data_IF_472560938240
#
_entry.id   IF_472560938240
#
_cell.length_a   1.000
_cell.length_b   1.000
_cell.length_c   1.000
_cell.angle_alpha   90.00
_cell.angle_beta   90.00
_cell.angle_gamma   90.00
#
_symmetry.space_group_name_H-M   'P 1'
#
loop_
_entity.id
_entity.type
_entity.pdbx_description
1 polymer ?
#
# COMPACT_ATOMS: atom_id res chain seq x y z
N UNK A 1 17.99 -44.40 48.62
CA UNK A 1 17.10 -45.34 48.77
C UNK A 1 17.08 -46.11 47.06
N UNK A 2 17.69 -47.03 47.20
CA UNK A 2 17.99 -48.49 46.23
C UNK A 2 17.99 -47.80 44.55
N UNK A 3 19.45 -47.72 43.75
CA UNK A 3 20.16 -48.62 43.29
C UNK A 3 20.02 -50.07 42.46
N UNK A 4 20.03 -49.41 41.43
CA UNK A 4 20.77 -50.66 40.41
C UNK A 4 21.45 -50.11 39.42
N UNK A 5 22.78 -49.83 39.18
CA UNK A 5 23.15 -49.42 37.66
C UNK A 5 23.91 -50.82 37.64
N UNK A 6 23.83 -52.00 36.91
CA UNK A 6 24.64 -53.03 36.54
C UNK A 6 26.22 -52.54 35.88
N UNK A 7 26.80 -52.76 36.79
CA UNK A 7 28.37 -52.57 36.19
C UNK A 7 28.79 -53.87 35.20
N UNK A 8 29.53 -53.38 34.78
CA UNK A 8 30.03 -54.61 33.73
C UNK A 8 31.52 -53.77 33.47
N UNK A 9 32.29 -55.22 34.47
CA UNK A 9 33.51 -54.67 34.43
C UNK A 9 34.68 -55.58 33.39
N UNK A 10 35.00 -55.09 32.76
CA UNK A 10 36.03 -55.61 31.37
C UNK A 10 37.29 -54.83 31.89
N UNK A 11 38.23 -56.21 32.86
CA UNK A 11 39.54 -55.86 33.18
C UNK A 11 40.67 -55.76 32.29
N UNK A 12 41.00 -55.25 31.63
CA UNK A 12 42.34 -55.03 30.77
C UNK A 12 42.53 -53.79 30.55
N UNK A 13 43.65 -52.68 30.76
CA UNK A 13 44.53 -51.64 30.15
C UNK A 13 43.79 -50.55 31.01
N UNK A 14 44.80 -50.19 31.60
CA UNK A 14 44.34 -48.52 32.37
C UNK A 14 44.83 -47.56 31.34
N UNK A 15 43.98 -46.81 30.75
CA UNK A 15 43.82 -45.78 29.90
C UNK A 15 42.85 -45.20 30.63
N UNK A 16 43.19 -43.85 31.41
CA UNK A 16 41.79 -42.90 31.60
C UNK A 16 41.62 -42.57 30.78
N UNK A 17 40.36 -42.87 30.34
CA UNK A 17 39.03 -42.39 28.95
C UNK A 17 38.73 -40.85 29.46
N UNK A 18 39.74 -40.04 29.28
CA UNK A 18 39.07 -38.38 30.12
C UNK A 18 37.98 -38.18 29.19
N UNK A 19 36.75 -37.93 29.35
CA UNK A 19 35.68 -37.52 28.84
C UNK A 19 36.13 -36.36 27.77
N UNK A 20 36.02 -36.59 26.96
CA UNK A 20 35.99 -35.21 25.80
C UNK A 20 34.84 -34.72 26.09
N UNK A 21 34.85 -33.46 26.54
CA UNK A 21 34.15 -32.16 26.08
C UNK A 21 33.20 -32.81 25.10
N UNK A 22 32.16 -33.10 24.70
CA UNK A 22 31.60 -32.66 23.62
C UNK A 22 31.48 -31.46 23.27
N UNK A 23 31.92 -31.11 22.10
CA UNK A 23 31.76 -29.68 21.59
C UNK A 23 30.63 -28.86 21.37
N UNK A 24 30.88 -27.95 22.35
CA UNK A 24 29.29 -27.20 22.67
C UNK A 24 28.57 -26.68 21.02
N UNK A 25 27.59 -27.48 20.90
CA UNK A 25 26.96 -27.14 19.23
C UNK A 25 26.78 -26.27 19.43
N UNK A 26 27.31 -25.24 19.31
CA UNK A 26 27.20 -23.86 19.13
C UNK A 26 25.74 -23.42 18.51
N UNK A 27 25.16 -23.20 19.04
CA UNK A 27 23.57 -23.07 18.13
C UNK A 27 23.33 -21.66 17.12
N UNK A 28 24.46 -22.27 16.34
CA UNK A 28 24.40 -21.26 14.84
C UNK A 28 23.16 -20.89 14.02
N UNK A 29 22.25 -21.72 14.09
CA UNK A 29 20.94 -21.17 14.29
C UNK A 29 19.95 -20.26 14.92
N UNK A 30 20.56 -20.30 16.23
CA UNK A 30 20.17 -19.65 17.62
C UNK A 30 20.62 -18.05 17.43
N UNK A 31 22.08 -18.02 16.89
CA UNK A 31 22.75 -16.68 16.67
C UNK A 31 22.30 -15.79 15.66
N UNK A 32 22.24 -16.87 14.20
CA UNK A 32 21.67 -16.57 13.08
C UNK A 32 19.91 -15.65 13.27
N UNK A 33 19.33 -16.11 13.90
CA UNK A 33 17.88 -15.95 14.57
C UNK A 33 18.50 -14.50 14.76
N UNK A 34 18.73 -14.25 16.48
CA UNK A 34 19.09 -13.03 16.51
C UNK A 34 19.68 -12.31 16.16
N UNK A 35 20.83 -12.50 15.32
CA UNK A 35 21.24 -11.25 14.28
C UNK A 35 20.25 -11.03 13.03
N UNK A 36 19.47 -12.03 12.59
CA UNK A 36 17.81 -11.87 11.91
C UNK A 36 17.05 -11.17 12.43
N UNK A 37 16.99 -11.28 14.04
CA UNK A 37 15.91 -10.32 14.35
C UNK A 37 16.13 -8.89 14.66
N UNK A 38 17.67 -8.93 15.12
CA UNK A 38 18.33 -7.41 15.21
C UNK A 38 17.86 -6.79 13.98
N UNK A 39 18.62 -7.19 13.02
CA UNK A 39 18.61 -6.51 12.13
C UNK A 39 17.22 -6.17 11.36
N UNK A 40 16.32 -6.84 11.79
CA UNK A 40 14.43 -6.59 11.59
C UNK A 40 14.18 -5.53 11.93
N UNK A 41 14.69 -5.58 13.45
CA UNK A 41 14.66 -4.93 14.33
C UNK A 41 15.01 -3.03 13.88
N UNK A 42 16.36 -3.00 13.70
CA UNK A 42 16.97 -1.68 12.95
C UNK A 42 16.56 -1.47 11.91
N UNK A 43 15.87 -2.23 11.13
CA UNK A 43 15.35 -1.62 9.47
C UNK A 43 14.25 -1.09 10.25
N UNK A 44 13.81 -1.73 10.88
CA UNK A 44 11.94 -1.28 10.90
C UNK A 44 12.15 -0.12 11.77
N UNK A 45 13.14 -0.14 12.64
CA UNK A 45 13.55 1.02 13.68
C UNK A 45 13.80 2.46 12.30
N UNK A 46 14.51 2.33 11.65
CA UNK A 46 15.27 2.99 10.70
C UNK A 46 13.80 3.74 9.79
N UNK A 47 13.01 3.03 9.43
CA UNK A 47 12.04 3.06 8.99
C UNK A 47 10.76 3.99 9.05
N UNK A 48 10.51 3.83 10.64
CA UNK A 48 10.03 4.68 11.27
C UNK A 48 10.50 6.32 11.77
N UNK A 49 11.94 5.82 12.01
CA UNK A 49 12.75 7.13 12.96
C UNK A 49 12.06 8.69 11.79
N UNK A 50 12.62 8.76 10.64
CA UNK A 50 11.90 10.33 9.93
C UNK A 50 10.12 10.56 10.79
N UNK A 51 9.66 9.72 10.61
CA UNK A 51 7.85 9.60 11.06
C UNK A 51 7.90 9.84 12.11
N UNK A 52 8.78 9.29 13.45
CA UNK A 52 8.63 9.99 14.54
C UNK A 52 9.36 10.74 14.90
N UNK A 53 10.33 11.43 14.48
CA UNK A 53 11.23 12.84 14.66
C UNK A 53 10.48 13.98 13.60
N UNK A 54 9.06 14.16 12.89
CA UNK A 54 8.52 14.90 13.04
C UNK A 54 7.04 15.16 13.55
N UNK A 55 6.77 14.29 14.40
CA UNK A 55 5.84 14.28 15.11
C UNK A 55 6.11 15.19 16.53
N UNK A 56 7.12 15.33 17.04
CA UNK A 56 7.77 16.67 18.03
C UNK A 56 7.51 17.52 17.24
N UNK A 57 8.25 18.02 16.42
CA UNK A 57 8.79 18.93 15.11
C UNK A 57 7.14 19.68 14.85
N UNK A 58 6.04 19.42 14.75
CA UNK A 58 4.74 19.31 14.76
C UNK A 58 4.16 20.29 15.55
N UNK A 59 5.00 20.15 16.67
CA UNK A 59 4.43 20.80 18.12
C UNK A 59 5.41 22.18 18.03
N UNK A 60 5.84 22.60 17.65
CA UNK A 60 6.89 23.70 17.34
C UNK A 60 6.37 25.12 17.22
N UNK A 61 7.03 26.21 17.64
CA UNK A 61 6.91 27.49 17.92
C UNK A 61 5.83 28.21 16.45
N UNK A 62 5.35 27.41 15.80
CA UNK A 62 4.47 28.46 14.91
C UNK A 62 5.40 28.81 13.61
N UNK A 63 6.85 29.02 13.73
CA UNK A 63 7.80 29.67 11.89
C UNK A 63 8.86 28.63 11.81
N UNK A 64 9.05 27.72 12.88
CA UNK A 64 10.43 27.26 12.40
C UNK A 64 10.68 25.83 12.23
N UNK A 65 11.33 24.83 11.44
CA UNK A 65 11.48 23.33 11.81
C UNK A 65 12.82 23.09 12.15
N UNK A 66 12.46 23.38 13.41
CA UNK A 66 13.94 22.77 13.91
C UNK A 66 13.39 21.79 15.49
N UNK A 67 14.59 20.47 15.20
CA UNK A 67 14.38 19.60 16.42
C UNK A 67 15.59 19.73 17.07
N UNK A 68 15.57 19.50 18.66
CA UNK A 68 14.06 19.08 19.13
C UNK A 68 13.40 21.06 18.90
N UNK A 69 12.21 21.02 19.12
CA UNK A 69 11.17 22.17 19.46
C UNK A 69 11.92 23.22 20.74
N UNK A 70 11.97 24.58 20.57
CA UNK A 70 12.48 24.91 21.33
C UNK A 70 10.81 25.28 22.19
N UNK A 71 9.59 25.48 21.82
CA UNK A 71 8.39 25.74 22.67
C UNK A 71 7.42 24.79 21.85
N UNK A 72 6.72 24.26 22.71
CA UNK A 72 5.39 23.75 22.62
C UNK A 72 4.27 24.54 22.11
N UNK A 73 3.68 24.10 21.02
CA UNK A 73 2.64 25.11 20.48
C UNK A 73 1.84 24.11 19.40
N UNK A 74 0.19 24.59 19.56
CA UNK A 74 -0.48 24.15 18.37
C UNK A 74 -0.79 25.07 17.20
N UNK A 75 0.10 26.03 16.90
CA UNK A 75 0.15 27.12 16.65
C UNK A 75 0.48 26.63 14.61
N UNK A 76 0.64 25.54 13.96
CA UNK A 76 1.43 24.83 12.95
C UNK A 76 -0.30 24.32 12.55
N UNK A 77 -1.00 23.22 13.33
CA UNK A 77 -1.94 22.86 13.42
C UNK A 77 -3.24 24.04 13.37
N UNK A 78 -2.95 25.19 13.78
CA UNK A 78 -4.00 26.18 13.46
C UNK A 78 -3.91 26.69 12.47
N UNK A 79 -2.46 27.01 11.73
CA UNK A 79 -2.47 27.97 10.53
C UNK A 79 -2.71 26.41 9.58
N UNK A 80 -2.77 25.13 9.43
CA UNK A 80 -3.25 24.54 8.69
C UNK A 80 -4.26 24.30 8.28
N UNK A 81 -5.06 24.95 9.19
CA UNK A 81 -6.75 24.57 9.68
C UNK A 81 -7.36 26.33 8.94
N UNK A 82 -6.50 27.14 9.05
CA UNK A 82 -6.82 28.33 8.43
C UNK A 82 -6.70 28.79 7.40
N UNK A 83 -5.63 28.09 6.58
CA UNK A 83 -5.33 28.48 5.29
C UNK A 83 -5.78 27.79 4.23
N UNK A 84 -6.91 28.44 3.64
CA UNK A 84 -8.04 27.61 2.60
C UNK A 84 -6.98 27.09 1.34
N UNK A 85 -5.65 26.99 1.33
CA UNK A 85 -5.24 26.49 -0.03
C UNK A 85 -4.83 24.77 0.53
N UNK A 86 -4.77 24.91 2.00
CA UNK A 86 -4.23 23.67 2.62
C UNK A 86 -5.28 23.13 2.85
N UNK A 87 -6.96 23.34 2.88
CA UNK A 87 -7.69 22.44 3.23
C UNK A 87 -8.39 22.26 1.72
N UNK A 88 -8.32 23.18 0.74
CA UNK A 88 -8.90 22.98 -1.08
C UNK A 88 -7.91 21.88 -0.93
N UNK A 89 -6.56 21.49 -0.89
CA UNK A 89 -5.60 20.56 -1.66
C UNK A 89 -6.03 19.27 -0.66
N UNK A 90 -6.67 19.29 0.39
CA UNK A 90 -7.02 17.63 1.12
C UNK A 90 -8.30 17.48 0.23
N UNK A 91 -8.97 18.13 0.27
CA UNK A 91 -10.45 18.35 -0.54
C UNK A 91 -10.15 17.73 -2.12
N UNK A 92 -9.47 18.33 -2.76
CA UNK A 92 -9.14 17.93 -3.85
C UNK A 92 -8.45 16.35 -4.21
N UNK A 93 -7.22 16.21 -2.84
CA UNK A 93 -7.19 14.93 -3.39
C UNK A 93 -8.19 13.67 -2.81
N UNK A 94 -8.26 14.15 -2.13
CA UNK A 94 -9.44 13.28 -1.91
C UNK A 94 -10.71 12.93 -2.69
N UNK A 95 -11.24 13.65 -3.25
CA UNK A 95 -12.32 13.35 -4.85
C UNK A 95 -10.96 12.66 -5.62
N UNK A 96 -10.18 12.94 -5.82
CA UNK A 96 -9.24 12.80 -7.30
C UNK A 96 -9.03 10.95 -6.85
N UNK A 97 -8.80 10.78 -5.47
CA UNK A 97 -8.30 9.77 -5.39
C UNK A 97 -9.76 8.73 -5.23
N UNK A 98 -11.03 8.95 -4.74
CA UNK A 98 -11.85 8.43 -5.14
C UNK A 98 -12.82 8.10 -6.65
N UNK A 99 -12.67 9.45 -6.84
CA UNK A 99 -13.30 9.48 -8.16
C UNK A 99 -12.09 8.45 -9.38
N UNK A 100 -10.60 8.38 -9.14
CA UNK A 100 -9.98 7.68 -10.14
C UNK A 100 -9.79 6.25 -9.39
N UNK A 101 -10.18 5.82 -8.03
CA UNK A 101 -10.45 5.01 -7.32
C UNK A 101 -11.70 4.02 -8.73
N UNK A 102 -12.75 4.36 -8.23
CA UNK A 102 -13.85 4.21 -8.72
C UNK A 102 -13.68 3.42 -10.30
N UNK A 103 -13.52 4.56 -11.21
CA UNK A 103 -13.25 4.64 -12.44
C UNK A 103 -12.00 3.36 -12.71
N UNK A 104 -11.10 2.88 -11.80
CA UNK A 104 -10.09 2.46 -11.47
C UNK A 104 -10.67 0.71 -11.97
N UNK A 105 -11.37 0.72 -10.96
CA UNK A 105 -12.38 -0.24 -10.18
C UNK A 105 -13.68 -0.71 -11.84
N UNK A 106 -14.25 0.21 -11.84
CA UNK A 106 -15.04 0.16 -13.09
C UNK A 106 -14.51 -0.23 -14.39
N UNK A 107 -13.45 -0.20 -14.80
CA UNK A 107 -12.52 -0.78 -16.14
C UNK A 107 -11.57 -1.75 -15.27
N UNK A 108 -11.04 -1.85 -14.28
CA UNK A 108 -9.60 -2.70 -14.13
C UNK A 108 -10.50 -4.16 -13.84
N UNK A 109 -11.99 -4.42 -13.17
CA UNK A 109 -12.46 -5.56 -12.47
C UNK A 109 -13.07 -6.29 -13.86
N UNK A 110 -14.25 -5.68 -15.19
CA UNK A 110 -13.97 -6.28 -15.78
C UNK A 110 -13.03 -6.86 -16.69
N UNK A 111 -11.55 -5.94 -17.02
CA UNK A 111 -10.69 -5.85 -17.99
C UNK A 111 -10.19 -7.47 -17.21
N UNK A 112 -9.75 -7.56 -16.14
CA UNK A 112 -9.15 -8.96 -15.12
C UNK A 112 -10.07 -10.23 -15.51
N UNK A 113 -11.84 -9.92 -15.68
CA UNK A 113 -12.56 -10.59 -15.54
C UNK A 113 -12.20 -11.52 -17.10
N UNK A 114 -12.12 -10.39 -18.03
CA UNK A 114 -12.27 -10.85 -19.48
C UNK A 114 -10.72 -11.08 -19.85
N UNK A 115 -9.61 -10.53 -19.27
CA UNK A 115 -8.13 -11.45 -19.23
C UNK A 115 -7.97 -12.77 -18.67
N UNK A 116 -8.97 -13.20 -17.70
CA UNK A 116 -8.54 -14.02 -16.88
C UNK A 116 -9.46 -15.81 -17.65
N UNK A 117 -10.56 -14.93 -17.54
CA UNK A 117 -11.80 -16.10 -18.31
C UNK A 117 -12.08 -15.98 -19.93
N UNK A 118 -11.82 -15.02 -20.62
CA UNK A 118 -11.81 -15.03 -22.49
C UNK A 118 -10.84 -15.86 -23.10
N UNK A 119 -11.00 -16.01 -24.32
CA UNK A 119 -10.47 -16.37 -25.07
C UNK A 119 -10.78 -15.72 -26.40
N UNK A 120 -10.19 -14.94 -27.17
CA UNK A 120 -10.13 -13.99 -27.90
C UNK A 120 -8.59 -13.48 -28.76
N UNK A 121 -9.09 -13.62 -30.16
CA UNK A 121 -7.74 -13.15 -30.79
C UNK A 121 -6.84 -11.70 -30.45
N UNK A 122 -5.95 -11.32 -29.83
CA UNK A 122 -5.18 -10.40 -29.14
C UNK A 122 -5.11 -10.27 -27.86
N UNK A 123 -5.59 -10.74 -27.10
CA UNK A 123 -5.45 -11.64 -25.86
C UNK A 123 -4.12 -10.77 -24.90
N UNK A 124 -3.33 -11.71 -25.26
CA UNK A 124 -1.84 -11.02 -25.16
C UNK A 124 -1.46 -10.07 -25.77
N UNK A 125 -1.39 -9.44 -26.38
CA UNK A 125 -1.44 -7.91 -26.34
C UNK A 125 -2.49 -7.16 -26.01
N UNK A 126 -3.46 -7.15 -25.33
CA UNK A 126 -4.57 -6.43 -24.71
C UNK A 126 -3.26 -6.76 -22.91
N UNK A 127 -3.17 -8.09 -22.78
CA UNK A 127 -2.29 -8.02 -21.41
C UNK A 127 -1.23 -7.35 -21.32
N UNK A 128 -0.16 -7.04 -22.47
CA UNK A 128 0.95 -6.72 -22.49
C UNK A 128 0.50 -4.99 -22.54
N UNK A 129 -0.54 -4.49 -23.46
CA UNK A 129 -0.63 -3.05 -23.05
C UNK A 129 -1.05 -2.77 -21.67
N UNK A 130 -1.77 -2.98 -20.78
CA UNK A 130 -2.58 -3.22 -19.65
C UNK A 130 -1.23 -3.24 -18.21
N UNK A 131 -0.12 -3.96 -18.96
CA UNK A 131 0.86 -3.70 -17.89
C UNK A 131 1.91 -2.55 -18.35
N UNK A 132 1.70 -1.46 -19.62
CA UNK A 132 2.61 -0.69 -20.15
C UNK A 132 2.82 0.24 -19.13
N UNK A 133 1.94 0.74 -18.87
CA UNK A 133 1.97 2.04 -18.16
C UNK A 133 3.03 1.83 -16.70
N UNK A 134 3.14 0.77 -15.76
CA UNK A 134 3.82 0.50 -14.94
C UNK A 134 5.26 0.07 -15.63
N UNK A 135 5.73 0.14 -16.44
CA UNK A 135 7.16 0.09 -17.69
C UNK A 135 7.49 1.38 -17.85
N UNK A 136 6.46 2.24 -18.21
CA UNK A 136 6.96 3.90 -18.81
C UNK A 136 7.61 4.15 -17.05
N UNK A 137 8.53 5.66 -17.32
CA UNK A 137 8.70 6.01 -16.10
C UNK A 137 7.73 7.25 -16.12
N UNK A 138 7.40 7.17 -14.78
CA UNK A 138 5.91 7.86 -14.03
C UNK A 138 5.90 9.70 -15.15
N UNK A 139 7.12 10.12 -15.06
CA UNK A 139 7.73 11.58 -15.22
C UNK A 139 7.07 11.67 -16.77
N UNK A 140 7.70 10.42 -17.70
CA UNK A 140 7.51 10.40 -19.16
C UNK A 140 5.92 10.58 -19.36
N UNK A 141 5.33 9.30 -18.92
CA UNK A 141 4.05 9.19 -18.64
C UNK A 141 2.89 10.42 -18.10
N UNK A 142 3.54 10.97 -17.37
CA UNK A 142 2.57 12.51 -16.75
C UNK A 142 3.38 13.66 -17.57
N UNK A 143 3.96 13.92 -18.63
CA UNK A 143 4.04 14.67 -19.90
C UNK A 143 3.51 14.25 -21.11
N UNK A 144 3.34 13.02 -21.22
CA UNK A 144 2.53 12.24 -22.33
C UNK A 144 1.17 12.06 -22.30
N UNK A 145 0.62 11.93 -20.72
CA UNK A 145 -0.93 12.37 -20.51
C UNK A 145 -1.12 14.20 -20.34
N UNK A 146 -0.25 15.18 -20.27
CA UNK A 146 -0.31 16.28 -20.02
C UNK A 146 -0.76 16.51 -21.33
N UNK A 147 0.04 16.37 -22.63
CA UNK A 147 0.31 16.91 -23.78
C UNK A 147 -1.04 16.27 -24.36
N UNK A 148 -1.62 15.21 -23.69
CA UNK A 148 -2.64 14.90 -24.51
C UNK A 148 -4.12 15.36 -24.22
N UNK A 149 -4.28 15.86 -22.79
CA UNK A 149 -4.79 16.33 -21.95
C UNK A 149 -4.98 17.68 -22.32
N UNK A 150 -4.37 18.61 -22.38
CA UNK A 150 -4.07 19.60 -23.18
C UNK A 150 -4.66 20.13 -24.35
N UNK A 151 -5.12 19.30 -25.30
CA UNK A 151 -5.88 19.27 -26.27
C UNK A 151 -7.08 18.87 -26.25
N UNK A 152 -7.52 17.90 -25.30
CA UNK A 152 -9.35 18.04 -24.78
C UNK A 152 -9.51 19.00 -23.96
N UNK A 153 -8.55 20.18 -23.64
CA UNK A 153 -8.91 21.09 -22.13
C UNK A 153 -9.03 19.87 -20.94
N UNK A 154 -8.36 18.87 -20.71
CA UNK A 154 -8.88 18.33 -19.34
C UNK A 154 -7.95 18.44 -18.31
N UNK A 155 -6.59 19.24 -18.83
CA UNK A 155 -5.37 19.89 -17.55
C UNK A 155 -6.43 20.70 -16.40
N UNK A 156 -5.85 21.14 -15.59
CA UNK A 156 -6.50 21.77 -14.41
C UNK A 156 -7.92 21.52 -14.10
N UNK A 157 -8.19 20.40 -14.40
CA UNK A 157 -9.81 19.70 -13.69
C UNK A 157 -9.55 18.63 -12.83
N UNK A 158 -10.46 18.49 -12.19
CA UNK A 158 -10.71 17.38 -10.82
C UNK A 158 -10.71 16.53 -11.92
N UNK A 159 -11.33 16.09 -13.25
CA UNK A 159 -12.02 14.54 -14.06
C UNK A 159 -10.45 14.25 -14.37
N UNK A 160 -10.01 15.25 -15.38
CA UNK A 160 -8.68 15.27 -16.11
C UNK A 160 -8.01 14.71 -15.01
N UNK A 161 -7.36 14.95 -13.88
CA UNK A 161 -6.59 14.35 -12.74
C UNK A 161 -6.86 13.21 -12.51
N UNK A 162 -8.37 12.80 -12.45
CA UNK A 162 -8.93 11.35 -11.79
C UNK A 162 -8.53 10.60 -12.64
N UNK A 163 -8.52 10.73 -14.21
CA UNK A 163 -8.49 10.08 -15.46
C UNK A 163 -7.11 10.00 -15.55
N UNK A 164 -5.92 10.81 -15.39
CA UNK A 164 -4.70 10.30 -15.29
C UNK A 164 -4.14 9.51 -14.08
N UNK A 165 -4.65 9.79 -13.05
CA UNK A 165 -4.64 8.82 -11.96
C UNK A 165 -5.17 7.54 -12.42
N UNK A 166 -6.23 7.09 -12.87
CA UNK A 166 -6.41 6.07 -13.58
C UNK A 166 -5.97 5.39 -14.34
N UNK A 167 -5.25 5.64 -15.26
CA UNK A 167 -4.61 5.18 -16.11
C UNK A 167 -3.28 4.78 -15.72
N UNK A 168 -2.41 4.92 -14.37
CA UNK A 168 -1.78 4.52 -13.51
C UNK A 168 -2.03 3.28 -12.74
N UNK A 169 -3.34 3.92 -12.25
CA UNK A 169 -3.68 2.86 -11.11
C UNK A 169 -4.19 1.15 -11.83
N UNK A 170 -4.83 1.48 -13.23
CA UNK A 170 -5.99 0.27 -13.98
C UNK A 170 -5.31 -0.91 -14.06
N UNK A 171 -3.73 -0.71 -14.06
CA UNK A 171 -2.54 -2.47 -14.12
C UNK A 171 -2.93 -2.69 -12.86
N UNK A 172 -2.74 -1.77 -11.65
CA UNK A 172 -2.40 -2.60 -10.24
C UNK A 172 -3.94 -3.37 -9.71
N UNK A 173 -4.85 -2.53 -10.25
CA UNK A 173 -6.37 -3.24 -9.77
C UNK A 173 -6.34 -4.57 -11.05
N UNK A 174 -5.98 -4.76 -12.01
CA UNK A 174 -6.31 -5.67 -12.86
C UNK A 174 -5.36 -6.63 -12.57
N UNK A 175 -4.23 -7.20 -11.71
CA UNK A 175 -3.59 -8.06 -11.24
C UNK A 175 -3.78 -8.23 -10.26
N UNK A 176 -4.13 -7.50 -9.04
CA UNK A 176 -4.41 -7.79 -8.15
C UNK A 176 -6.28 -8.27 -7.58
N UNK A 177 -6.92 -7.90 -8.90
CA UNK A 177 -8.15 -8.62 -9.24
C UNK A 177 -8.31 -9.92 -9.88
N UNK A 178 -7.01 -9.79 -10.70
CA UNK A 178 -6.90 -11.02 -11.88
C UNK A 178 -6.48 -12.25 -10.83
N UNK A 179 -5.60 -11.71 -9.31
CA UNK A 179 -4.98 -12.93 -8.31
C UNK A 179 -6.47 -13.52 -7.73
N UNK A 180 -7.06 -12.80 -7.39
CA UNK A 180 -8.55 -13.07 -6.67
C UNK A 180 -9.32 -14.25 -7.51
N UNK A 181 -9.61 -13.39 -9.18
CA UNK A 181 -10.19 -14.56 -10.39
C UNK A 181 -9.12 -16.18 -10.49
N UNK A 182 -7.88 -16.08 -9.92
CA UNK A 182 -7.51 -17.29 -9.57
C UNK A 182 -7.90 -18.38 -8.77
N UNK A 183 -8.23 -17.61 -7.77
CA UNK A 183 -8.76 -18.98 -6.81
C UNK A 183 -10.25 -18.80 -6.84
N UNK A 184 -10.60 -18.23 -7.47
CA UNK A 184 -12.68 -18.21 -7.58
C UNK A 184 -12.84 -19.40 -8.49
N UNK A 185 -13.72 -20.16 -8.09
CA UNK A 185 -14.11 -21.93 -8.84
C UNK A 185 -14.80 -21.63 -10.22
N UNK A 186 -13.98 -21.83 -11.17
CA UNK A 186 -14.23 -21.41 -12.33
C UNK A 186 -15.67 -22.34 -12.37
N UNK A 187 -15.68 -23.64 -12.07
CA UNK A 187 -16.82 -24.72 -11.66
C UNK A 187 -18.16 -24.16 -11.82
N UNK A 188 -18.20 -23.21 -10.44
CA UNK A 188 -19.57 -22.31 -10.49
C UNK A 188 -19.95 -21.65 -11.86
N UNK A 189 -19.28 -21.19 -12.49
CA UNK A 189 -19.46 -20.26 -13.79
C UNK A 189 -19.79 -21.33 -14.71
N UNK A 190 -19.12 -22.26 -14.53
CA UNK A 190 -19.41 -23.31 -16.12
C UNK A 190 -20.85 -24.09 -15.73
N UNK A 191 -21.79 -24.35 -14.57
CA UNK A 191 -22.74 -24.76 -14.19
C UNK A 191 -23.64 -23.50 -14.50
N UNK A 192 -23.82 -22.64 -13.79
CA UNK A 192 -24.35 -20.96 -14.40
C UNK A 192 -24.96 -21.34 -15.46
N UNK A 193 -23.41 -21.67 -16.58
CA UNK A 193 -23.87 -21.19 -18.28
C UNK A 193 -24.47 -22.84 -18.83
N UNK A 194 -24.41 -23.43 -17.98
CA UNK A 194 -25.44 -24.85 -18.53
C UNK A 194 -26.54 -24.71 -18.21
N UNK A 195 -27.05 -23.74 -17.45
CA UNK A 195 -28.28 -23.75 -16.47
C UNK A 195 -28.95 -22.88 -17.31
N UNK A 196 -27.97 -22.02 -18.56
CA UNK A 196 -28.66 -20.81 -19.16
C UNK A 196 -28.78 -19.66 -18.61
N UNK A 197 -27.94 -19.22 -17.89
CA UNK A 197 -27.84 -17.81 -17.22
C UNK A 197 -26.65 -17.26 -18.39
N UNK A 198 -27.25 -15.74 -18.21
CA UNK A 198 -26.19 -14.63 -19.38
C UNK A 198 -24.79 -14.91 -19.06
N UNK A 199 -23.71 -14.69 -19.47
CA UNK A 199 -22.35 -13.49 -19.01
C UNK A 199 -22.15 -12.63 -17.91
N UNK A 200 -23.35 -11.88 -18.35
CA UNK A 200 -23.59 -10.67 -17.01
C UNK A 200 -24.28 -10.86 -16.06
N UNK A 201 -25.08 -11.78 -15.90
CA UNK A 201 -25.70 -12.17 -14.75
C UNK A 201 -24.81 -13.50 -13.88
N UNK A 202 -23.82 -14.22 -14.48
CA UNK A 202 -22.74 -15.34 -14.19
C UNK A 202 -21.70 -14.15 -13.68
N UNK A 203 -21.14 -12.83 -14.23
CA UNK A 203 -20.53 -12.13 -13.30
C UNK A 203 -20.80 -11.36 -12.61
N UNK A 204 -21.88 -10.55 -12.15
CA UNK A 204 -22.37 -10.47 -10.73
C UNK A 204 -22.60 -11.38 -9.69
N UNK A 205 -23.64 -12.69 -10.15
CA UNK A 205 -24.13 -13.38 -9.14
C UNK A 205 -23.43 -14.22 -8.82
N UNK A 206 -22.40 -14.52 -9.18
CA UNK A 206 -21.77 -16.14 -9.10
C UNK A 206 -20.03 -15.23 -9.10
N UNK A 207 -19.23 -14.34 -10.08
CA UNK A 207 -18.11 -14.33 -9.96
C UNK A 207 -17.95 -12.87 -8.92
N UNK A 208 -18.60 -12.05 -9.22
CA UNK A 208 -18.07 -11.05 -8.48
C UNK A 208 -18.35 -11.17 -6.83
N UNK A 209 -19.09 -12.00 -6.19
CA UNK A 209 -18.98 -12.37 -4.90
C UNK A 209 -18.27 -13.34 -4.46
N UNK A 210 -17.82 -14.19 -5.19
CA UNK A 210 -16.11 -14.76 -4.99
C UNK A 210 -15.05 -13.79 -4.72
N UNK A 211 -14.75 -12.55 -5.47
CA UNK A 211 -13.67 -11.56 -5.89
C UNK A 211 -13.85 -10.57 -4.66
N UNK A 212 -15.13 -10.57 -4.16
CA UNK A 212 -15.16 -9.47 -3.65
C UNK A 212 -14.20 -8.75 -2.50
N UNK A 213 -13.88 -9.54 -1.76
CA UNK A 213 -12.56 -9.42 -0.83
C UNK A 213 -11.02 -8.62 -1.67
N UNK A 214 -10.80 -9.41 -3.10
CA UNK A 214 -9.90 -8.84 -4.00
C UNK A 214 -10.41 -7.56 -4.45
N UNK A 215 -11.57 -7.29 -4.74
CA UNK A 215 -11.78 -6.04 -5.33
C UNK A 215 -12.30 -5.16 -3.89
N UNK A 216 -12.59 -4.94 -3.04
CA UNK A 216 -12.49 -4.31 -1.50
C UNK A 216 -10.96 -3.72 -1.35
N UNK A 217 -9.95 -4.80 -1.61
CA UNK A 217 -8.60 -4.32 -1.12
C UNK A 217 -8.21 -4.15 -2.31
N UNK A 218 -8.25 -4.24 -3.47
CA UNK A 218 -8.03 -3.39 -4.77
C UNK A 218 -8.42 -1.68 -4.82
N UNK A 219 -9.32 -1.75 -4.46
CA UNK A 219 -9.84 -0.50 -4.22
C UNK A 219 -9.33 0.45 -3.23
N UNK A 220 -8.97 -0.01 -2.50
CA UNK A 220 -7.97 0.40 -1.11
C UNK A 220 -6.56 1.38 -1.85
N UNK A 221 -6.22 0.26 -2.15
CA UNK A 221 -5.02 0.41 -2.60
C UNK A 221 -5.23 1.13 -4.16
N UNK A 222 -6.11 1.36 -4.86
CA UNK A 222 -6.38 2.31 -5.95
C UNK A 222 -6.65 3.50 -5.69
N UNK A 223 -7.29 4.08 -4.27
CA UNK A 223 -6.79 5.01 -3.60
C UNK A 223 -6.18 5.50 -3.31
N UNK A 224 -4.92 4.65 -2.51
CA UNK A 224 -3.67 4.69 -1.47
C UNK A 224 -2.78 5.12 -2.73
N UNK A 225 -2.57 4.37 -3.80
CA UNK A 225 -1.83 4.82 -5.03
C UNK A 225 -1.98 6.13 -5.84
N UNK A 226 -3.70 6.54 -5.71
CA UNK A 226 -4.06 7.64 -6.41
C UNK A 226 -3.83 8.98 -5.21
N UNK A 227 -3.84 8.98 -4.44
CA UNK A 227 -3.91 9.49 -3.18
C UNK A 227 -2.62 10.27 -2.67
N UNK A 228 -1.51 9.22 -3.12
CA UNK A 228 -0.22 9.62 -2.69
C UNK A 228 0.67 9.97 -4.38
N UNK A 229 -0.01 10.25 -5.28
CA UNK A 229 0.62 10.31 -6.43
C UNK A 229 1.04 11.99 -6.57
N UNK A 230 2.12 12.28 -6.65
CA UNK A 230 2.69 13.76 -7.08
C UNK A 230 3.21 13.87 -8.01
N UNK A 231 3.72 12.99 -8.77
CA UNK A 231 4.93 13.62 -10.34
C UNK A 231 3.61 13.74 -11.26
N UNK A 232 2.83 12.91 -11.98
CA UNK A 232 1.83 12.96 -12.74
C UNK A 232 0.29 14.49 -12.62
N UNK A 233 0.48 14.39 -11.15
CA UNK A 233 -0.72 15.50 -10.72
C UNK A 233 0.59 16.63 -10.84
N UNK A 234 1.38 17.03 -10.70
CA UNK A 234 2.31 17.74 -10.42
C UNK A 234 2.18 18.71 -11.91
N UNK A 235 2.22 17.67 -13.05
CA UNK A 235 1.92 18.16 -14.50
C UNK A 235 0.83 18.95 -15.04
N UNK A 236 -0.34 18.11 -14.34
CA UNK A 236 -1.30 18.64 -14.84
C UNK A 236 -2.63 19.62 -13.79
N UNK A 237 -1.98 19.34 -12.59
CA UNK A 237 -2.72 20.22 -11.30
C UNK A 237 -2.73 21.97 -11.92
N UNK A 238 -3.89 22.55 -11.35
CA UNK A 238 -3.70 24.09 -11.91
C UNK A 238 -3.77 25.14 -10.62
N UNK A 239 -3.85 26.00 -10.43
CA UNK A 239 -4.26 26.51 -9.05
C UNK A 239 -5.61 26.66 -8.27
N UNK A 240 -6.64 26.00 -8.50
CA UNK A 240 -7.68 25.33 -8.36
C UNK A 240 -7.86 24.05 -7.80
N UNK A 241 -6.61 23.47 -8.27
CA UNK A 241 -7.10 21.50 -8.18
C UNK A 241 -5.23 21.11 -7.99
N UNK A 242 -4.88 22.05 -7.24
CA UNK A 242 -3.82 21.18 -6.60
C UNK A 242 -4.25 20.34 -5.59
N UNK A 243 -3.73 18.70 -5.92
CA UNK A 243 -3.54 18.05 -4.39
C UNK A 243 -2.82 18.12 -3.56
N UNK A 244 -3.17 17.64 -2.24
CA UNK A 244 -2.21 17.83 -1.17
C UNK A 244 -0.89 16.97 -1.41
N UNK A 245 -0.53 16.00 -2.22
CA UNK A 245 1.03 15.75 -2.28
C UNK A 245 1.62 16.72 -3.22
N UNK A 246 1.19 17.47 -4.28
CA UNK A 246 1.77 18.25 -4.98
C UNK A 246 1.45 19.87 -4.43
N UNK A 247 0.60 20.25 -3.34
CA UNK A 247 0.91 21.22 -2.53
C UNK A 247 1.94 20.69 -1.34
N UNK A 248 2.23 19.86 -0.84
CA UNK A 248 3.27 19.46 0.28
C UNK A 248 4.65 19.64 -0.50
N UNK A 249 4.62 19.21 -1.87
CA UNK A 249 5.44 18.66 -2.92
C UNK A 249 6.19 20.82 -2.90
N UNK A 250 5.86 21.03 -3.70
CA UNK A 250 5.83 22.94 -3.50
C UNK A 250 5.97 23.69 -2.12
N UNK A 251 5.27 22.96 -1.10
CA UNK A 251 5.99 23.48 0.36
C UNK A 251 7.24 23.29 0.66
N UNK A 252 7.47 22.10 0.10
CA UNK A 252 9.09 22.22 0.14
C UNK A 252 10.02 22.56 -0.55
N UNK A 253 9.78 22.92 -1.81
CA UNK A 253 10.76 23.24 -2.84
C UNK A 253 10.72 24.59 -2.70
N UNK A 254 9.98 25.03 -2.53
CA UNK A 254 9.48 26.71 -2.76
C UNK A 254 9.36 27.27 -1.45
N UNK A 255 8.52 27.15 -0.35
CA UNK A 255 8.14 27.79 1.16
C UNK A 255 9.26 27.14 2.38
N UNK A 256 9.75 26.27 2.04
CA UNK A 256 10.20 25.27 3.53
C UNK A 256 9.31 25.31 4.72
N UNK A 257 7.73 25.39 4.26
CA UNK A 257 7.09 25.72 5.36
C UNK A 257 7.04 24.63 6.58
N UNK A 258 7.00 25.33 8.02
CA UNK A 258 6.85 24.32 8.81
C UNK A 258 5.26 23.92 9.54
N UNK A 259 4.38 24.67 8.67
CA UNK A 259 3.06 23.80 8.87
C UNK A 259 3.46 22.29 7.87
N UNK A 260 4.11 21.75 6.79
CA UNK A 260 4.12 20.17 6.41
C UNK A 260 4.70 19.21 7.91
N UNK A 261 5.05 19.92 8.87
CA UNK A 261 4.93 18.84 9.89
C UNK A 261 3.94 18.68 10.58
N UNK A 262 2.96 19.38 10.40
CA UNK A 262 1.57 19.67 11.07
C UNK A 262 0.80 18.44 9.77
N UNK A 263 0.76 18.44 8.80
CA UNK A 263 0.03 18.12 7.47
C UNK A 263 0.92 16.44 8.06
N UNK A 264 1.91 16.07 7.73
CA UNK A 264 2.62 15.06 8.40
C UNK A 264 2.29 14.36 8.83
N UNK A 265 2.26 14.44 10.08
CA UNK A 265 1.79 14.35 11.23
C UNK A 265 0.20 13.59 11.10
N UNK A 266 -0.45 14.74 11.07
CA UNK A 266 -2.00 14.66 10.44
C UNK A 266 -1.96 13.12 10.10
N UNK A 267 -1.49 13.24 8.70
CA UNK A 267 -1.78 12.03 8.16
C UNK A 267 -1.13 10.95 8.61
N UNK A 268 0.13 10.71 9.04
CA UNK A 268 0.62 9.78 9.88
C UNK A 268 -0.29 9.03 10.79
N UNK A 269 -1.13 10.00 11.46
CA UNK A 269 -1.67 9.53 12.48
C UNK A 269 -2.89 8.93 11.52
N UNK A 270 -3.96 9.22 10.80
CA UNK A 270 -4.74 9.07 10.06
C UNK A 270 -4.24 7.33 9.32
N UNK A 271 -3.34 7.35 8.90
CA UNK A 271 -3.06 6.15 8.96
C UNK A 271 -2.40 4.80 9.45
N UNK A 272 -2.25 5.71 10.75
CA UNK A 272 -2.18 4.61 12.05
C UNK A 272 -3.65 4.63 12.30
N UNK A 273 -4.54 5.17 12.42
CA UNK A 273 -5.81 5.02 13.31
C UNK A 273 -6.69 3.98 11.99
N UNK A 274 -6.77 4.26 10.48
CA UNK A 274 -7.26 3.28 9.35
C UNK A 274 -6.55 2.32 9.86
N UNK A 275 -5.44 1.66 10.01
CA UNK A 275 -4.61 0.44 10.20
C UNK A 275 -5.27 -0.30 11.22
N UNK A 276 -5.12 0.25 12.63
CA UNK A 276 -5.51 -0.34 13.69
C UNK A 276 -7.26 -0.38 13.68
N UNK A 277 -8.15 0.34 13.11
CA UNK A 277 -9.37 0.00 12.55
C UNK A 277 -9.62 -1.11 11.81
N UNK A 278 -9.01 -1.42 10.90
CA UNK A 278 -8.52 -2.56 9.95
C UNK A 278 -8.13 -3.93 10.59
N UNK A 279 -7.53 -3.72 11.61
CA UNK A 279 -6.78 -4.89 12.32
C UNK A 279 -7.79 -5.16 13.43
N UNK A 280 -8.59 -4.07 14.18
CA UNK A 280 -9.76 -4.42 15.07
C UNK A 280 -10.97 -5.37 14.34
N UNK A 281 -11.09 -4.82 12.92
CA UNK A 281 -11.71 -5.48 12.13
C UNK A 281 -11.79 -7.26 12.38
N UNK A 282 -10.35 -7.29 11.46
CA UNK A 282 -10.27 -8.72 11.40
C UNK A 282 -10.04 -9.78 12.27
N UNK A 283 -10.25 -8.69 12.78
CA UNK A 283 -9.56 -9.78 14.90
C UNK A 283 -11.57 -10.46 15.29
N UNK A 284 -12.40 -9.61 15.10
CA UNK A 284 -13.52 -9.90 15.19
C UNK A 284 -13.94 -11.28 14.21
N UNK A 285 -13.90 -11.11 13.03
CA UNK A 285 -14.31 -11.87 12.22
C UNK A 285 -13.55 -13.58 12.73
N UNK A 286 -11.96 -13.89 13.14
CA UNK A 286 -11.35 -14.70 13.42
C UNK A 286 -12.22 -15.03 14.50
N UNK A 287 -12.89 -14.18 15.86
CA UNK A 287 -13.03 -14.89 16.66
C UNK A 287 -14.53 -14.73 16.14
N UNK A 288 -15.31 -14.77 15.68
CA UNK A 288 -16.43 -15.67 15.17
C UNK A 288 -16.60 -16.53 14.56
N UNK A 289 -15.35 -17.26 13.74
CA UNK A 289 -15.35 -18.35 13.46
C UNK A 289 -15.02 -19.69 14.30
N UNK A 290 -14.42 -19.35 15.65
CA UNK A 290 -14.11 -20.07 16.46
C UNK A 290 -15.46 -20.15 17.67
#
# INVERSE_FOLDING_TARGET
MMDTATRVTDGSNGRDMVARPEPARRDWRRTLRVLGALGGWCGYLFLLLPSLVIVPISFGGGTELTFPPKTFSLALFRQFFADPAWWGACVTSVSVALIASAISIGVGVPGAYALARGRFPGKRVLETFAITPMLVPVVVLGLGIYKQFSMFALVNTVWGLALAHAVLVVPFVVIAVGSGLRHADASLEAVALVMGASRVRIFFQVVLPQIRASVAVSMLFAFLLSFDEVVVAYFISGPQTTTLPVKMYSAIRWEVSPVLAAVSTLLTLISLFVCLGIMALQRRDASAEQ
#
